data_IF_951021428383
#
_entry.id   IF_951021428383
#
_cell.length_a   1.000
_cell.length_b   1.000
_cell.length_c   1.000
_cell.angle_alpha   90.00
_cell.angle_beta   90.00
_cell.angle_gamma   90.00
#
_symmetry.space_group_name_H-M   'P 1'
#
loop_
_entity.id
_entity.type
_entity.pdbx_description
1 polymer ?
#
# COMPACT_ATOMS: atom_id res chain seq x y z
N UNK A 1 -7.57 -19.02 17.59
CA UNK A 1 -7.13 -17.08 17.46
C UNK A 1 -7.30 -17.59 15.62
N UNK A 2 -8.10 -16.14 15.45
CA UNK A 2 -8.79 -16.17 13.89
C UNK A 2 -7.86 -16.02 13.24
N UNK A 3 -7.63 -16.76 12.20
CA UNK A 3 -7.25 -17.16 10.78
C UNK A 3 -7.80 -16.15 9.99
N UNK A 4 -7.81 -14.75 10.26
CA UNK A 4 -8.09 -13.63 9.40
C UNK A 4 -7.75 -13.90 8.38
N UNK A 5 -8.44 -14.53 7.23
CA UNK A 5 -8.09 -14.21 5.89
C UNK A 5 -7.25 -13.14 5.68
N UNK A 6 -6.09 -12.99 5.11
CA UNK A 6 -5.89 -11.26 4.72
C UNK A 6 -6.55 -10.68 3.71
N UNK A 7 -7.24 -9.76 3.22
CA UNK A 7 -7.91 -9.26 2.08
C UNK A 7 -7.16 -9.16 1.11
N UNK A 8 -7.99 -9.63 -0.31
CA UNK A 8 -7.78 -10.50 -0.83
C UNK A 8 -6.20 -9.19 -1.96
N UNK A 9 -6.42 -7.69 -1.74
CA UNK A 9 -4.86 -7.24 -1.90
C UNK A 9 -3.79 -7.89 -1.81
N UNK A 10 -4.29 -7.53 -0.20
CA UNK A 10 -2.77 -7.93 0.57
C UNK A 10 -2.53 -9.57 -0.22
N UNK A 11 -3.20 -10.27 -0.45
CA UNK A 11 -2.82 -11.89 -1.08
C UNK A 11 -2.33 -11.82 -2.18
N UNK A 12 -2.33 -10.62 -3.06
CA UNK A 12 -1.71 -10.45 -4.36
C UNK A 12 -0.61 -9.64 -3.97
N UNK A 13 -0.63 -8.93 -3.35
CA UNK A 13 0.87 -7.63 -2.79
C UNK A 13 1.58 -9.18 -1.70
N UNK A 14 0.97 -10.06 -1.55
CA UNK A 14 2.09 -10.66 -1.07
C UNK A 14 2.96 -11.87 -1.92
N UNK A 15 2.52 -11.99 -3.06
CA UNK A 15 3.64 -12.36 -4.50
C UNK A 15 4.31 -11.68 -5.18
N UNK A 16 5.81 -12.31 -5.20
CA UNK A 16 6.67 -11.36 -5.92
C UNK A 16 6.59 -11.15 -7.44
N UNK A 17 5.99 -11.59 -8.39
CA UNK A 17 5.21 -11.05 -9.57
C UNK A 17 4.42 -9.69 -9.23
N UNK A 18 3.90 -9.51 -8.04
CA UNK A 18 3.07 -8.29 -8.41
C UNK A 18 3.78 -6.92 -8.14
N UNK A 19 4.77 -6.89 -7.68
CA UNK A 19 6.04 -5.67 -7.77
C UNK A 19 6.76 -5.72 -9.49
N UNK A 20 7.19 -4.54 -9.94
CA UNK A 20 8.04 -4.21 -11.37
C UNK A 20 9.44 -4.27 -11.24
N UNK A 21 9.57 -4.60 -9.86
CA UNK A 21 11.11 -4.99 -8.99
C UNK A 21 11.72 -6.23 -9.11
N UNK A 22 12.96 -6.58 -8.76
CA UNK A 22 13.73 -7.85 -8.18
C UNK A 22 12.78 -7.18 -6.31
N UNK A 23 12.11 -8.92 -5.47
CA UNK A 23 12.13 -8.79 -4.73
C UNK A 23 12.72 -9.78 -3.83
N UNK A 24 13.11 -9.36 -2.56
CA UNK A 24 13.59 -10.37 -1.29
C UNK A 24 12.62 -11.16 -0.83
N UNK A 25 12.72 -12.60 -0.86
CA UNK A 25 12.13 -13.23 -0.14
C UNK A 25 12.29 -13.41 0.49
N UNK A 26 11.37 -14.19 1.59
CA UNK A 26 10.09 -13.78 2.03
C UNK A 26 10.06 -12.61 1.76
N UNK A 27 8.91 -12.60 1.50
CA UNK A 27 8.00 -10.96 1.92
C UNK A 27 7.53 -10.68 2.98
N UNK A 28 8.19 -9.88 3.90
CA UNK A 28 7.86 -9.50 5.65
C UNK A 28 6.35 -8.45 5.23
N UNK A 29 5.30 -9.31 5.83
CA UNK A 29 4.30 -8.07 6.28
C UNK A 29 4.16 -7.83 7.79
N UNK A 30 3.93 -6.25 7.57
CA UNK A 30 3.70 -5.98 8.75
C UNK A 30 2.50 -5.21 9.13
N UNK A 31 1.53 -5.68 9.97
CA UNK A 31 0.16 -4.99 10.20
C UNK A 31 -0.18 -4.38 11.16
N UNK A 32 -0.02 -2.86 11.01
CA UNK A 32 -0.45 -1.92 12.33
C UNK A 32 -2.15 -2.11 12.39
N UNK A 33 -2.69 -1.07 13.29
CA UNK A 33 -4.01 -0.66 13.29
C UNK A 33 -4.60 -0.05 11.98
N UNK A 34 -3.84 0.84 11.01
CA UNK A 34 -4.38 1.87 9.92
C UNK A 34 -3.57 1.45 8.85
N UNK A 35 -2.83 0.16 8.74
CA UNK A 35 -1.71 0.15 7.33
C UNK A 35 -1.13 -0.98 7.75
N UNK A 36 -1.53 -1.82 6.19
CA UNK A 36 -0.31 -2.98 6.13
C UNK A 36 0.88 -2.29 5.48
N UNK A 37 1.95 -2.89 5.43
CA UNK A 37 3.46 -2.40 5.23
C UNK A 37 3.96 -3.51 4.77
N UNK A 38 4.65 -3.98 3.93
CA UNK A 38 4.94 -4.81 2.71
C UNK A 38 6.71 -4.53 2.52
N UNK A 39 7.19 -5.43 3.07
CA UNK A 39 8.71 -5.24 2.80
C UNK A 39 9.24 -6.54 1.68
N UNK A 40 9.90 -5.63 0.68
CA UNK A 40 10.02 -6.28 -0.43
C UNK A 40 11.62 -6.57 -1.01
N UNK A 41 12.65 -5.81 -0.15
CA UNK A 41 13.85 -6.00 -0.44
C UNK A 41 14.37 -4.47 -0.14
N UNK A 42 14.26 -3.64 -1.28
CA UNK A 42 14.96 -2.32 -1.36
C UNK A 42 13.71 -1.34 -1.31
N UNK A 43 12.28 -2.04 -1.37
CA UNK A 43 11.32 -0.99 -1.43
C UNK A 43 10.15 -1.59 0.08
N UNK A 44 9.41 -0.56 0.59
CA UNK A 44 8.82 -0.94 1.01
C UNK A 44 7.28 -0.11 0.75
N UNK A 45 6.67 -0.99 0.85
CA UNK A 45 4.92 -0.78 0.79
C UNK A 45 4.00 -0.59 1.17
N UNK A 46 3.53 0.77 1.85
CA UNK A 46 2.46 0.55 2.75
C UNK A 46 0.55 1.47 2.49
N UNK A 47 -0.26 0.17 2.60
CA UNK A 47 -1.58 0.37 1.79
C UNK A 47 -2.16 0.63 3.51
N UNK A 48 -2.98 1.99 3.22
CA UNK A 48 -3.90 2.24 4.39
C UNK A 48 -5.39 1.38 4.31
N UNK A 49 -5.97 0.82 5.59
CA UNK A 49 -7.02 0.04 5.55
C UNK A 49 -8.23 1.28 4.81
N UNK A 50 -9.64 0.49 4.51
CA UNK A 50 -10.46 1.38 4.25
C UNK A 50 -11.64 1.36 5.78
N UNK A 51 -11.01 2.03 6.57
CA UNK A 51 -11.77 2.07 7.64
C UNK A 51 -12.09 3.29 8.46
N UNK A 52 -12.70 3.67 9.23
CA UNK A 52 -13.15 5.84 10.17
C UNK A 52 -12.61 5.22 11.36
N UNK A 53 -12.38 6.02 12.24
CA UNK A 53 -12.19 6.24 13.36
C UNK A 53 -12.88 7.48 13.96
N UNK A 54 -13.55 8.19 13.55
CA UNK A 54 -14.24 9.52 13.91
C UNK A 54 -13.27 10.61 13.70
N UNK A 55 -11.95 10.35 13.86
CA UNK A 55 -10.62 11.25 13.81
C UNK A 55 -9.84 11.52 12.83
N UNK A 56 -9.69 10.13 12.11
CA UNK A 56 -9.30 9.49 11.12
C UNK A 56 -9.92 9.07 10.13
N UNK A 57 -10.31 9.35 8.80
CA UNK A 57 -11.35 8.92 7.70
C UNK A 57 -10.61 8.24 6.67
N UNK A 58 -10.46 6.88 6.18
CA UNK A 58 -9.95 6.00 5.28
C UNK A 58 -10.89 5.13 4.69
N UNK A 59 -12.20 5.67 4.59
CA UNK A 59 -13.29 4.88 4.72
C UNK A 59 -13.79 4.49 2.71
N UNK A 60 -13.28 6.25 2.14
CA UNK A 60 -13.14 6.72 0.36
C UNK A 60 -12.21 6.22 -0.10
N UNK A 61 -11.96 5.66 -1.89
CA UNK A 61 -10.67 5.95 -2.23
C UNK A 61 -10.25 7.67 -2.17
N UNK A 62 -11.24 8.46 -2.15
CA UNK A 62 -10.38 9.92 -2.09
C UNK A 62 -10.06 10.34 -1.01
N UNK A 63 -10.31 9.89 0.03
CA UNK A 63 -9.61 10.42 0.97
C UNK A 63 -8.47 9.13 1.63
N UNK A 64 -8.35 8.05 1.07
CA UNK A 64 -7.11 7.82 1.30
C UNK A 64 -6.24 7.87 0.27
N UNK A 65 -6.60 8.39 -0.98
CA UNK A 65 -5.76 8.81 -1.53
C UNK A 65 -5.00 10.44 -1.48
N UNK A 66 -6.12 11.55 -0.68
CA UNK A 66 -5.43 12.36 0.21
C UNK A 66 -4.77 12.11 1.23
N UNK A 67 -5.06 11.22 2.08
CA UNK A 67 -3.94 10.95 3.31
C UNK A 67 -2.60 9.85 3.06
N UNK A 68 -3.02 9.91 1.70
CA UNK A 68 -1.66 9.09 1.03
C UNK A 68 -0.42 10.34 0.59
N UNK A 69 -0.95 11.65 0.12
CA UNK A 69 -0.04 12.45 -0.52
C UNK A 69 0.11 13.40 0.96
N UNK A 70 -1.04 13.45 1.83
CA UNK A 70 -0.26 14.46 3.09
C UNK A 70 1.02 13.65 3.76
N UNK A 71 0.84 12.46 3.95
CA UNK A 71 2.10 11.79 4.28
C UNK A 71 3.57 11.23 3.75
N UNK A 72 3.49 11.62 2.45
CA UNK A 72 4.13 11.67 1.70
C UNK A 72 4.96 13.41 1.78
N UNK A 73 3.87 14.16 1.63
CA UNK A 73 4.29 15.69 1.71
C UNK A 73 4.71 16.10 3.36
N UNK A 74 4.26 15.63 4.23
CA UNK A 74 4.68 15.37 5.61
C UNK A 74 6.41 14.95 6.12
N UNK A 75 6.14 13.78 5.68
CA UNK A 75 7.55 12.94 5.81
C UNK A 75 8.60 13.28 4.95
N UNK A 76 8.38 13.76 3.69
CA UNK A 76 9.77 14.66 2.83
C UNK A 76 10.48 15.51 3.41
N UNK A 77 9.99 16.19 4.88
CA UNK A 77 11.15 17.32 5.26
C UNK A 77 11.78 16.40 6.35
N UNK A 78 11.29 15.29 6.91
CA UNK A 78 11.90 14.29 7.95
C UNK A 78 12.63 13.22 7.69
N UNK A 79 12.07 12.53 6.89
CA UNK A 79 12.54 11.52 6.21
C UNK A 79 12.77 11.61 4.56
N UNK A 80 14.17 12.77 4.06
CA UNK A 80 14.13 12.59 2.43
C UNK A 80 14.86 11.36 2.12
N UNK A 81 14.29 11.16 0.81
CA UNK A 81 14.53 9.82 0.39
C UNK A 81 13.57 8.78 0.71
N UNK A 82 13.07 8.46 1.78
CA UNK A 82 12.36 7.45 2.19
C UNK A 82 11.02 7.41 2.05
N UNK A 83 10.20 8.65 1.88
CA UNK A 83 9.24 7.72 1.13
C UNK A 83 8.78 8.31 -0.29
N UNK A 84 9.10 7.85 -1.09
CA UNK A 84 8.94 7.91 -2.68
C UNK A 84 7.97 8.46 -3.46
N UNK A 85 7.07 7.91 -3.67
CA UNK A 85 5.69 8.55 -4.10
C UNK A 85 4.28 7.87 -4.00
N UNK A 86 3.17 7.77 -4.48
CA UNK A 86 2.26 7.29 -4.18
C UNK A 86 1.82 6.76 -5.34
N UNK A 87 1.44 5.39 -5.27
CA UNK A 87 0.96 4.88 -6.37
C UNK A 87 -0.42 4.46 -6.38
N UNK A 88 -1.00 4.04 -7.50
CA UNK A 88 -2.35 3.31 -7.68
C UNK A 88 -2.44 1.49 -7.57
N UNK A 89 -3.12 0.89 -6.83
CA UNK A 89 -3.45 -0.40 -7.38
C UNK A 89 -5.04 -0.61 -8.22
N UNK A 90 -4.45 -0.73 -9.44
CA UNK A 90 -5.64 -0.70 -10.10
C UNK A 90 -6.39 -2.50 -10.67
N UNK A 91 -7.33 -2.74 -10.93
CA UNK A 91 -7.64 -4.06 -10.88
C UNK A 91 -7.99 -3.69 -12.07
N UNK A 92 -7.33 -5.35 -13.10
CA UNK A 92 -7.61 -5.69 -14.39
C UNK A 92 -8.24 -7.17 -14.65
N UNK A 93 -9.51 -7.49 -14.55
CA UNK A 93 -9.69 -8.79 -15.01
C UNK A 93 -9.96 -9.12 -13.59
N UNK A 94 -9.29 -9.95 -13.06
CA UNK A 94 -9.16 -10.74 -11.28
C UNK A 94 -7.45 -9.97 -10.98
N UNK A 95 -6.74 -9.47 -11.90
CA UNK A 95 -5.72 -9.39 -11.35
C UNK A 95 -5.26 -7.95 -11.04
N UNK A 96 -4.93 -7.58 -9.23
CA UNK A 96 -4.59 -6.37 -9.16
C UNK A 96 -3.35 -6.15 -9.76
N UNK A 97 -2.48 -4.25 -10.20
CA UNK A 97 -1.47 -3.93 -10.86
C UNK A 97 -1.55 -2.87 -10.19
N UNK A 98 0.01 -2.87 -9.31
CA UNK A 98 1.06 -1.93 -8.57
C UNK A 98 1.15 -0.59 -10.06
N UNK A 99 1.28 0.60 -9.76
CA UNK A 99 1.49 1.50 -10.54
C UNK A 99 1.30 1.53 -12.29
N UNK A 100 -0.21 1.92 -12.48
CA UNK A 100 -0.83 1.93 -13.79
C UNK A 100 -1.37 3.26 -13.78
N UNK A 101 -1.38 4.53 -13.80
CA UNK A 101 -1.68 5.76 -14.49
C UNK A 101 -2.14 4.74 -15.96
N UNK A 102 -3.55 4.67 -16.46
CA UNK A 102 -3.49 4.73 -17.86
C UNK A 102 -3.27 5.85 -18.18
N UNK A 103 -2.24 6.12 -18.62
CA UNK A 103 -1.83 7.87 -19.56
C UNK A 103 -2.83 7.47 -21.01
N UNK A 104 -3.74 8.53 -20.83
CA UNK A 104 -4.75 8.68 -21.83
C UNK A 104 -3.68 8.82 -23.29
#
# INVERSE_FOLDING_TARGET
MSDSKLPPVIQQMMQPNFYPHSVQEPIQLIQTHISYVLLTGEYAYKLKKPLNFGFLDFSTLEQRHHFCLEELRLNERGAPGIYLEVLPISQIGDQLHLGNEQSP
#
